data_IF_688140462839
#
_entry.id   IF_688140462839
#
_cell.length_a   1.000
_cell.length_b   1.000
_cell.length_c   1.000
_cell.angle_alpha   90.00
_cell.angle_beta   90.00
_cell.angle_gamma   90.00
#
_symmetry.space_group_name_H-M   'P 1'
#
loop_
_entity.id
_entity.type
_entity.pdbx_description
1 polymer ?
#
# COMPACT_ATOMS: atom_id res chain seq x y z
N UNK A 1 3.09 2.81 3.30
CA UNK A 1 2.59 1.17 4.40
C UNK A 1 3.78 0.93 5.18
N UNK A 2 3.75 0.54 6.26
CA UNK A 2 4.37 0.01 7.56
C UNK A 2 3.60 -1.39 7.99
N UNK A 3 4.80 -2.49 8.05
CA UNK A 3 4.56 -3.34 8.28
C UNK A 3 5.29 -3.88 9.93
N UNK A 4 5.05 -4.07 10.67
CA UNK A 4 5.04 -4.20 12.25
C UNK A 4 5.61 -2.27 12.66
N UNK A 5 5.18 -1.91 13.73
CA UNK A 5 5.12 -1.17 14.55
C UNK A 5 6.43 -0.79 15.74
N UNK A 6 7.49 -1.37 15.88
CA UNK A 6 7.87 -1.72 17.17
C UNK A 6 8.59 -0.35 17.76
N UNK A 7 8.75 -0.31 19.17
CA UNK A 7 9.59 0.70 19.60
C UNK A 7 10.32 1.92 18.95
N UNK A 8 10.59 2.89 19.11
CA UNK A 8 11.11 3.78 17.99
C UNK A 8 11.02 3.72 16.60
N UNK A 9 10.26 3.42 16.29
CA UNK A 9 9.54 3.18 14.58
C UNK A 9 9.64 4.59 13.98
N UNK A 10 8.90 5.74 14.81
CA UNK A 10 8.98 6.75 14.08
C UNK A 10 10.47 7.68 14.52
N UNK A 11 11.22 7.30 15.50
CA UNK A 11 12.96 8.10 14.87
C UNK A 11 13.89 7.01 13.56
N UNK A 12 13.28 5.87 13.54
CA UNK A 12 13.84 4.99 12.42
C UNK A 12 13.48 5.79 11.03
N UNK A 13 12.38 5.72 11.29
CA UNK A 13 11.39 6.72 9.74
C UNK A 13 11.92 8.23 9.75
N UNK A 14 12.51 9.00 10.57
CA UNK A 14 13.39 10.12 10.59
C UNK A 14 14.61 10.43 10.05
N UNK A 15 15.31 9.02 10.84
CA UNK A 15 16.90 8.79 10.21
C UNK A 15 16.74 8.59 8.79
N UNK A 16 16.27 7.71 8.60
CA UNK A 16 16.01 7.31 7.23
C UNK A 16 15.52 8.45 6.15
N UNK A 17 15.52 9.55 6.90
CA UNK A 17 14.49 10.44 5.96
C UNK A 17 13.61 10.48 5.00
N UNK A 18 12.37 9.51 5.81
CA UNK A 18 11.30 9.08 5.75
C UNK A 18 10.28 9.90 6.36
N UNK A 19 8.99 10.33 5.46
CA UNK A 19 7.83 11.20 6.79
C UNK A 19 7.07 10.54 6.75
N UNK A 20 6.92 9.75 8.13
CA UNK A 20 5.95 9.04 8.50
C UNK A 20 4.82 9.21 8.43
N UNK A 21 4.53 10.85 7.99
CA UNK A 21 2.84 11.43 7.10
C UNK A 21 2.75 10.73 6.17
N UNK A 22 3.42 10.07 5.06
CA UNK A 22 3.44 9.23 3.90
C UNK A 22 2.75 7.42 4.65
N UNK A 23 2.57 7.45 5.73
CA UNK A 23 2.13 6.17 6.44
C UNK A 23 0.51 6.12 6.56
N UNK A 24 -0.16 5.40 5.62
CA UNK A 24 -1.57 5.28 5.79
C UNK A 24 -1.88 4.49 6.33
N UNK A 25 -1.26 3.31 6.07
CA UNK A 25 -1.46 1.97 6.79
C UNK A 25 -0.71 0.95 7.44
N UNK A 26 -0.79 0.91 8.34
CA UNK A 26 0.33 0.03 9.47
C UNK A 26 -0.27 -1.27 9.42
N UNK A 27 0.39 -2.55 9.04
CA UNK A 27 0.32 -3.83 9.65
C UNK A 27 1.07 -4.30 10.50
N UNK A 28 0.27 -5.20 11.54
CA UNK A 28 1.00 -5.60 12.14
C UNK A 28 1.23 -7.24 12.06
N UNK A 29 2.12 -8.07 12.40
CA UNK A 29 1.83 -9.48 12.02
C UNK A 29 1.51 -10.20 13.06
N UNK A 30 2.26 -10.02 14.72
CA UNK A 30 1.41 -10.37 15.70
C UNK A 30 1.83 -9.63 17.17
N UNK A 31 1.23 -9.62 17.99
CA UNK A 31 0.73 -8.65 18.86
C UNK A 31 1.96 -8.85 20.75
N UNK A 32 3.55 -9.23 19.54
CA UNK A 32 4.30 -9.44 20.83
C UNK A 32 5.11 -7.46 20.87
N UNK A 33 5.24 -7.11 22.14
CA UNK A 33 5.36 -5.69 22.25
C UNK A 33 6.50 -4.97 21.65
N UNK A 34 7.85 -5.94 20.75
CA UNK A 34 8.51 -4.96 19.85
C UNK A 34 8.15 -5.10 18.61
N UNK A 35 7.16 -5.55 18.13
CA UNK A 35 5.91 -5.62 17.23
C UNK A 35 5.05 -4.59 16.88
N UNK A 36 4.30 -3.66 17.93
CA UNK A 36 3.52 -2.76 18.22
C UNK A 36 3.46 -1.59 19.19
N UNK A 37 4.37 -1.44 20.14
CA UNK A 37 4.47 -0.77 20.94
C UNK A 37 4.76 0.91 20.15
N UNK A 38 5.44 0.64 19.16
CA UNK A 38 5.77 2.20 18.60
C UNK A 38 4.43 2.69 18.17
N UNK A 39 3.49 2.27 17.72
CA UNK A 39 2.24 2.56 17.88
C UNK A 39 1.73 3.64 18.05
N UNK A 40 2.32 4.14 19.27
CA UNK A 40 1.26 5.12 20.36
C UNK A 40 1.78 5.86 19.96
N UNK A 41 3.25 6.18 19.83
CA UNK A 41 4.34 7.21 19.50
C UNK A 41 4.20 7.90 18.19
N UNK A 42 3.97 6.43 17.12
CA UNK A 42 4.05 7.11 15.40
C UNK A 42 2.43 8.10 15.39
N UNK A 43 1.43 7.91 16.40
CA UNK A 43 0.07 8.34 16.57
C UNK A 43 0.04 9.84 16.75
N UNK A 44 0.65 9.68 17.89
CA UNK A 44 0.94 11.32 18.60
C UNK A 44 1.94 11.85 17.56
N UNK A 45 2.91 11.48 17.37
CA UNK A 45 3.93 11.99 16.04
C UNK A 45 3.17 13.15 15.10
N UNK A 46 1.89 11.78 14.50
CA UNK A 46 1.10 12.19 13.63
C UNK A 46 0.03 13.76 13.73
N UNK A 47 -0.06 13.23 14.74
CA UNK A 47 -1.53 14.35 15.49
C UNK A 47 -0.47 15.52 15.70
N UNK A 48 0.43 15.68 16.43
CA UNK A 48 1.09 16.84 16.66
C UNK A 48 1.81 17.16 15.14
N UNK A 49 1.99 16.51 14.16
CA UNK A 49 2.30 17.07 13.03
C UNK A 49 0.94 17.95 12.00
N UNK A 50 -0.01 17.45 12.98
CA UNK A 50 -1.38 18.09 12.38
C UNK A 50 -2.17 17.08 11.07
N UNK A 51 -2.08 16.06 11.39
CA UNK A 51 -2.57 14.59 10.21
C UNK A 51 -4.40 15.24 10.20
N UNK A 52 -4.60 14.80 8.71
CA UNK A 52 -6.33 14.95 8.89
C UNK A 52 -6.87 13.88 8.30
N UNK A 53 -6.29 13.03 7.63
CA UNK A 53 -6.31 12.14 6.90
C UNK A 53 -6.78 10.74 7.86
N UNK A 54 -7.58 9.56 7.94
CA UNK A 54 -7.75 8.74 8.59
C UNK A 54 -6.06 7.41 8.40
N UNK A 55 -5.46 6.78 9.65
CA UNK A 55 -4.56 6.09 9.64
C UNK A 55 -5.51 4.64 9.56
N UNK A 56 -5.14 3.32 9.30
CA UNK A 56 -5.79 2.15 9.30
C UNK A 56 -4.85 1.34 9.76
N UNK A 57 -5.03 0.75 11.16
CA UNK A 57 -3.91 -0.75 11.73
C UNK A 57 -4.67 -1.73 11.36
N UNK A 58 -4.15 -2.68 11.04
CA UNK A 58 -4.33 -4.82 10.65
C UNK A 58 -3.42 -4.70 11.62
N UNK A 59 -3.96 -6.27 11.62
CA UNK A 59 -3.40 -7.40 12.46
C UNK A 59 -4.09 -8.05 12.88
N UNK A 60 -3.61 -9.43 13.44
CA UNK A 60 -4.35 -11.30 13.46
C UNK A 60 -5.24 -9.87 15.01
N UNK A 61 -6.42 -11.37 15.47
CA UNK A 61 -7.43 -10.94 16.54
C UNK A 61 -6.63 -10.60 18.09
N UNK A 62 -7.27 -9.35 18.19
CA UNK A 62 -6.99 -8.61 19.62
C UNK A 62 -6.24 -7.51 19.03
N UNK A 63 -5.93 -6.74 17.83
CA UNK A 63 -5.54 -5.95 17.35
C UNK A 63 -6.47 -4.63 17.61
N UNK A 64 -7.20 -4.65 17.60
CA UNK A 64 -7.96 -4.06 17.74
C UNK A 64 -8.07 -3.25 19.11
N UNK A 65 -8.68 -4.27 19.90
CA UNK A 65 -8.02 -3.86 21.66
C UNK A 65 -7.01 -3.22 22.12
N UNK A 66 -6.08 -4.02 21.22
CA UNK A 66 -4.56 -3.13 21.39
C UNK A 66 -4.69 -1.68 21.44
N UNK A 67 -4.78 -1.35 19.96
CA UNK A 67 -4.91 -0.06 19.73
C UNK A 67 -5.84 0.46 20.75
N UNK A 68 -7.05 0.26 21.12
CA UNK A 68 -8.04 1.08 21.54
C UNK A 68 -7.50 1.32 22.98
N UNK A 69 -6.54 0.38 23.78
CA UNK A 69 -5.73 0.49 24.85
C UNK A 69 -4.47 1.32 24.76
N UNK A 70 -3.94 1.75 23.56
CA UNK A 70 -3.19 2.34 23.57
C UNK A 70 -3.35 3.47 23.29
N UNK A 71 -4.56 3.80 22.95
CA UNK A 71 -5.38 5.41 22.45
C UNK A 71 -5.61 5.92 24.21
N UNK A 72 -5.96 4.66 25.37
CA UNK A 72 -6.64 5.23 26.39
C UNK A 72 -5.19 6.09 26.96
N UNK A 73 -4.26 6.13 26.85
CA UNK A 73 -2.85 5.84 27.35
C UNK A 73 -2.58 8.01 27.86
N UNK A 74 -3.01 8.00 28.82
CA UNK A 74 -2.74 9.96 29.27
C UNK A 74 -4.04 10.21 28.57
N UNK A 75 -4.11 11.85 28.29
CA UNK A 75 -4.41 12.44 27.70
C UNK A 75 -4.66 12.98 25.75
N UNK A 76 -5.23 11.62 25.35
CA UNK A 76 -5.20 11.85 23.77
C UNK A 76 -6.19 12.40 23.75
N UNK A 77 -5.72 13.60 22.80
CA UNK A 77 -6.57 14.77 21.68
C UNK A 77 -6.33 14.14 19.83
N UNK A 78 -6.31 12.81 19.81
CA UNK A 78 -5.96 12.76 18.31
C UNK A 78 -6.94 13.79 17.67
N UNK A 79 -6.44 14.40 16.41
CA UNK A 79 -7.08 15.36 15.38
C UNK A 79 -7.53 14.41 14.16
N UNK A 80 -7.18 13.49 13.69
CA UNK A 80 -7.47 12.43 13.25
C UNK A 80 -7.94 11.12 13.38
N UNK A 81 -8.85 10.38 12.56
CA UNK A 81 -9.04 9.37 12.60
C UNK A 81 -7.87 8.01 12.83
N UNK A 82 -8.17 7.41 13.43
CA UNK A 82 -7.45 5.48 13.76
C UNK A 82 -8.40 4.58 13.72
N UNK A 83 -8.41 3.94 12.37
CA UNK A 83 -9.06 2.68 12.24
C UNK A 83 -8.62 1.50 12.46
N UNK A 84 -9.01 0.48 13.37
CA UNK A 84 -8.44 -0.97 14.10
C UNK A 84 -9.49 -1.79 12.91
N UNK A 85 -8.80 -2.70 12.42
CA UNK A 85 -9.04 -4.25 12.24
C UNK A 85 -8.10 -4.96 12.35
N UNK A 86 -9.40 -6.10 12.73
CA UNK A 86 -8.33 -7.63 13.12
C UNK A 86 -9.01 -8.58 11.92
N UNK A 87 -7.96 -8.84 11.46
CA UNK A 87 -7.91 -9.59 9.85
C UNK A 87 -7.48 -11.15 10.07
N UNK A 88 -8.14 -11.87 9.85
CA UNK A 88 -8.08 -13.60 9.32
C UNK A 88 -7.45 -13.91 8.39
N UNK A 89 -6.49 -15.45 7.84
CA UNK A 89 -6.23 -16.13 7.00
C UNK A 89 -7.22 -16.02 5.86
N UNK A 90 -6.53 -15.96 4.95
CA UNK A 90 -7.32 -16.11 3.66
C UNK A 90 -8.15 -14.22 3.18
N UNK A 91 -7.64 -13.36 4.06
CA UNK A 91 -8.27 -11.91 3.95
C UNK A 91 -7.60 -11.35 2.91
N UNK A 92 -8.25 -10.36 2.66
CA UNK A 92 -7.56 -9.36 1.08
C UNK A 92 -7.84 -8.01 1.75
N UNK A 93 -7.46 -6.98 1.83
CA UNK A 93 -7.17 -5.57 2.07
C UNK A 93 -7.32 -4.94 0.35
N UNK A 94 -8.05 -3.89 0.30
CA UNK A 94 -8.03 -3.94 -0.85
C UNK A 94 -7.16 -1.82 -0.37
N UNK A 95 -6.04 -1.41 -0.87
CA UNK A 95 -5.42 -0.11 0.15
C UNK A 95 -5.41 0.90 -0.67
N UNK A 96 -5.15 0.55 -2.29
CA UNK A 96 -5.43 1.52 -3.16
C UNK A 96 -5.78 0.81 -4.17
N UNK A 97 -6.39 1.36 -5.09
CA UNK A 97 -7.17 0.54 -6.99
C UNK A 97 -5.93 -0.15 -7.10
N UNK A 98 -6.33 -1.22 -7.67
CA UNK A 98 -5.31 -2.25 -8.06
C UNK A 98 -4.27 -2.96 -7.09
N UNK A 99 -4.23 -2.49 -5.69
CA UNK A 99 -3.02 -3.09 -4.44
C UNK A 99 -3.52 -3.31 -3.52
N UNK A 100 -3.41 -4.80 -3.14
CA UNK A 100 -4.01 -5.32 -2.03
C UNK A 100 -3.00 -6.40 -0.98
N UNK A 101 -3.34 -6.31 -0.02
CA UNK A 101 -2.62 -7.00 1.18
C UNK A 101 -3.66 -8.13 1.34
N UNK A 102 -2.91 -9.57 0.98
CA UNK A 102 -3.40 -10.71 1.67
C UNK A 102 -3.22 -11.43 2.42
N UNK A 103 -3.76 -12.18 3.24
CA UNK A 103 -2.75 -12.65 4.89
C UNK A 103 -2.92 -14.11 4.92
N UNK A 104 -2.55 -14.34 5.36
CA UNK A 104 -2.63 -16.29 6.02
C UNK A 104 -1.84 -16.37 7.24
N UNK A 105 -2.23 -17.03 8.06
CA UNK A 105 -1.39 -17.92 9.55
C UNK A 105 -0.48 -18.31 9.52
N UNK A 106 0.94 -17.79 10.29
CA UNK A 106 2.00 -18.20 10.55
C UNK A 106 2.10 -19.10 11.55
N UNK A 107 2.89 -20.15 11.54
CA UNK A 107 3.52 -21.04 13.19
C UNK A 107 4.02 -19.91 13.71
N UNK A 108 3.41 -19.09 15.25
CA UNK A 108 4.49 -18.66 15.85
C UNK A 108 3.42 -18.76 17.40
N UNK A 109 4.20 -18.61 18.35
CA UNK A 109 3.93 -18.51 20.03
C UNK A 109 2.27 -17.69 20.19
N UNK A 110 2.09 -17.13 19.22
CA UNK A 110 0.77 -16.19 19.42
C UNK A 110 0.21 -15.77 17.71
N UNK A 111 -1.16 -15.49 17.67
CA UNK A 111 -1.91 -15.55 16.81
C UNK A 111 -0.92 -14.69 16.07
N UNK A 112 -0.69 -14.83 15.05
CA UNK A 112 0.59 -14.62 13.83
C UNK A 112 0.30 -14.34 12.07
N UNK A 113 0.31 -13.14 11.53
CA UNK A 113 -0.19 -13.06 10.39
C UNK A 113 1.37 -12.70 8.82
N UNK A 114 1.64 -13.47 8.36
CA UNK A 114 2.31 -13.31 7.14
C UNK A 114 1.18 -12.33 6.35
N UNK A 115 2.23 -11.42 5.30
CA UNK A 115 1.59 -10.59 4.45
C UNK A 115 1.48 -10.90 3.13
N UNK A 116 0.87 -10.59 1.68
CA UNK A 116 1.82 -10.57 0.16
C UNK A 116 0.62 -9.41 -0.11
N UNK A 117 2.00 -8.20 -0.18
CA UNK A 117 1.25 -7.11 -1.06
C UNK A 117 1.15 -7.49 -2.39
N UNK A 118 0.26 -6.98 -3.11
CA UNK A 118 -0.21 -7.74 -4.57
C UNK A 118 -0.15 -6.48 -5.44
N UNK A 119 0.29 -6.37 -6.24
CA UNK A 119 -0.38 -5.23 -7.80
C UNK A 119 -1.58 -6.00 -8.31
N UNK A 120 -2.07 -5.14 -8.85
CA UNK A 120 -2.44 -5.53 -10.47
C UNK A 120 -1.79 -5.58 -11.14
N UNK A 121 -2.26 -6.45 -12.59
CA UNK A 121 -1.63 -6.89 -13.74
C UNK A 121 -1.11 -5.03 -14.19
N UNK A 122 0.17 -5.33 -14.53
CA UNK A 122 0.71 -4.19 -15.17
C UNK A 122 0.48 -4.28 -16.65
N UNK A 123 0.59 -2.95 -17.68
CA UNK A 123 0.56 -3.43 -18.74
C UNK A 123 1.51 -3.80 -19.53
N UNK A 124 1.35 -4.18 -20.69
CA UNK A 124 2.41 -4.84 -21.49
C UNK A 124 3.92 -3.99 -21.86
N UNK A 125 4.82 -4.55 -22.15
CA UNK A 125 6.17 -3.55 -22.74
C UNK A 125 5.71 -3.16 -24.09
N UNK A 126 5.71 -1.72 -24.51
CA UNK A 126 5.70 -1.10 -25.50
C UNK A 126 6.04 -1.71 -26.24
N UNK A 127 5.81 -2.15 -27.55
CA UNK A 127 6.92 -2.68 -28.79
C UNK A 127 7.03 -1.24 -29.25
N UNK A 128 7.87 -0.61 -29.43
CA UNK A 128 8.02 0.26 -30.56
C UNK A 128 8.33 -0.19 -32.25
N UNK A 129 8.64 -0.86 -32.60
CA UNK A 129 8.38 -1.48 -33.61
C UNK A 129 7.18 -1.15 -34.13
N UNK A 130 6.17 -1.99 -33.68
CA UNK A 130 4.11 -1.95 -34.17
C UNK A 130 4.26 -0.61 -33.58
N UNK A 131 4.77 0.32 -32.59
CA UNK A 131 4.26 1.55 -32.45
C UNK A 131 4.82 2.54 -34.21
N UNK A 132 5.72 2.54 -34.28
CA UNK A 132 6.01 2.99 -35.72
C UNK A 132 5.22 2.19 -36.68
N UNK A 133 5.12 1.11 -36.96
CA UNK A 133 3.47 0.50 -38.12
C UNK A 133 2.51 1.68 -37.84
N UNK A 134 1.93 2.09 -36.87
CA UNK A 134 1.03 2.38 -36.60
C UNK A 134 1.34 4.15 -36.76
N UNK A 135 2.12 4.47 -36.85
CA UNK A 135 2.57 5.83 -37.46
C UNK A 135 2.64 6.87 -35.84
N UNK A 136 3.46 6.01 -34.67
CA UNK A 136 3.52 6.38 -33.45
C UNK A 136 4.82 6.70 -33.49
N UNK A 137 5.27 7.60 -33.14
CA UNK A 137 7.10 8.04 -32.41
C UNK A 137 7.30 7.90 -31.16
N UNK A 138 7.99 7.79 -30.68
CA UNK A 138 8.46 7.91 -28.98
C UNK A 138 8.09 9.42 -28.89
N UNK A 139 6.88 9.08 -27.34
CA UNK A 139 6.45 10.23 -27.11
C UNK A 139 5.29 10.42 -26.49
N UNK A 140 4.36 11.23 -25.92
CA UNK A 140 3.49 11.45 -25.04
C UNK A 140 2.17 10.00 -25.39
N UNK A 141 2.01 10.29 -26.50
CA UNK A 141 1.30 8.86 -27.20
C UNK A 141 1.45 7.39 -26.94
N UNK A 142 2.79 7.70 -26.51
CA UNK A 142 2.99 6.14 -25.98
C UNK A 142 2.71 6.00 -24.56
N UNK A 143 3.10 6.91 -23.79
CA UNK A 143 2.56 7.43 -22.58
C UNK A 143 1.10 7.02 -22.44
N UNK A 144 0.22 7.63 -23.20
CA UNK A 144 -1.23 6.93 -22.85
C UNK A 144 -1.52 5.74 -23.28
N UNK A 145 -1.33 4.83 -24.95
CA UNK A 145 -0.93 3.85 -24.60
C UNK A 145 -0.84 2.81 -23.95
N UNK A 146 0.31 3.31 -23.23
CA UNK A 146 0.58 2.29 -22.05
C UNK A 146 0.22 2.24 -21.06
N UNK A 147 -0.73 3.58 -20.49
CA UNK A 147 -1.89 3.75 -19.56
C UNK A 147 -3.11 2.77 -20.05
N UNK A 148 -3.18 2.16 -20.61
CA UNK A 148 -4.30 0.97 -21.27
C UNK A 148 -5.05 2.11 -22.22
N UNK A 149 -5.27 3.32 -22.48
CA UNK A 149 -6.05 4.36 -22.90
C UNK A 149 -5.65 4.26 -24.57
N UNK A 150 -6.89 4.09 -25.29
CA UNK A 150 -6.91 4.56 -27.03
C UNK A 150 -6.21 5.41 -27.11
N UNK A 151 -5.39 6.38 -28.26
CA UNK A 151 -4.90 7.59 -28.97
C UNK A 151 -5.47 7.13 -30.35
N UNK A 152 -6.21 8.63 -30.97
CA UNK A 152 -6.82 8.97 -31.95
C UNK A 152 -5.66 9.80 -32.71
N UNK A 153 -5.38 9.36 -34.18
CA UNK A 153 -4.25 10.05 -34.88
C UNK A 153 -4.77 10.83 -35.23
N UNK A 154 -4.55 11.88 -36.17
CA UNK A 154 -4.61 12.79 -37.50
C UNK A 154 -5.22 12.04 -38.56
N UNK A 155 -6.32 12.55 -38.95
CA UNK A 155 -7.13 11.53 -39.90
C UNK A 155 -8.26 10.27 -39.52
N UNK A 156 -8.08 10.49 -38.23
CA UNK A 156 -9.18 9.71 -37.35
C UNK A 156 -8.99 8.38 -37.08
N UNK A 157 -7.82 7.94 -37.34
CA UNK A 157 -7.35 6.51 -37.36
C UNK A 157 -7.42 6.20 -35.81
N UNK A 158 -7.53 5.43 -35.04
CA UNK A 158 -7.76 5.03 -33.84
C UNK A 158 -6.67 3.85 -33.52
N UNK A 159 -5.73 4.18 -32.32
CA UNK A 159 -4.82 3.00 -32.15
C UNK A 159 -4.84 2.65 -31.06
N UNK A 160 -4.96 0.95 -30.90
CA UNK A 160 -5.25 0.80 -29.12
C UNK A 160 -4.16 0.41 -28.72
N UNK A 161 -3.98 0.07 -26.98
CA UNK A 161 -3.05 -0.39 -26.45
C UNK A 161 -2.79 -1.79 -27.30
N UNK A 162 -3.57 -3.06 -27.46
CA UNK A 162 -3.06 -4.10 -27.49
C UNK A 162 -2.42 -4.14 -29.24
N UNK A 163 -2.97 -3.44 -30.46
CA UNK A 163 -1.99 -2.93 -31.27
C UNK A 163 -0.54 -2.62 -31.04
N UNK A 164 0.13 -1.83 -29.77
CA UNK A 164 1.56 -1.55 -29.61
C UNK A 164 2.22 -2.04 -28.47
N UNK A 165 1.34 -2.47 -27.57
CA UNK A 165 1.50 -3.32 -26.41
C UNK A 165 1.73 -4.69 -26.39
N UNK A 166 2.84 -5.77 -25.47
CA UNK A 166 2.92 -6.83 -25.66
C UNK A 166 1.72 -7.27 -24.49
N UNK A 167 1.77 -8.81 -24.39
CA UNK A 167 0.59 -9.17 -23.14
C UNK A 167 0.82 -8.28 -21.89
N UNK A 168 -0.15 -8.22 -20.89
CA UNK A 168 -0.01 -8.11 -19.61
C UNK A 168 0.92 -8.59 -18.55
N UNK A 169 1.96 -7.91 -18.07
CA UNK A 169 2.84 -8.18 -17.17
C UNK A 169 2.30 -8.73 -15.97
N UNK A 170 2.69 -9.82 -15.04
CA UNK A 170 2.49 -9.84 -13.83
C UNK A 170 2.76 -8.57 -12.93
N UNK A 171 1.65 -7.75 -12.03
CA UNK A 171 1.64 -6.90 -10.47
C UNK A 171 2.96 -7.70 -9.96
N UNK A 172 4.18 -6.74 -9.09
CA UNK A 172 4.69 -6.75 -8.22
C UNK A 172 3.92 -7.91 -7.30
N UNK A 173 5.06 -8.79 -6.47
CA UNK A 173 4.24 -9.30 -5.16
C UNK A 173 4.98 -9.18 -4.49
N UNK A 174 5.07 -9.00 -2.77
CA UNK A 174 6.26 -8.88 -1.83
C UNK A 174 5.63 -9.28 -0.74
N UNK A 175 6.50 -10.55 -0.10
CA UNK A 175 5.44 -11.06 0.92
C UNK A 175 6.46 -10.45 2.45
N UNK A 176 6.21 -10.52 2.89
CA UNK A 176 6.39 -9.99 4.79
C UNK A 176 5.82 -11.16 5.71
#
# INVERSE_FOLDING_TARGET
>A
MLFDCGEGAQRQMMKAKFSYMRVNHIFITHLHCDHFLGVAGVLQTLSLTHRKTPIHIYGPEGTTNEVEKLLQIGVYGLRFEVISTDLSSGERVEIEPGKWVRTTYVDHDTPSLAYALEEAPRPGRVDLGKARVHGIEPGPLLGILHREEPVTLPGGRVVTPSMVCGPPRRGRKIVV
#
